data_IF_217139209066
#
_entry.id   IF_217139209066
#
_cell.length_a   1.000
_cell.length_b   1.000
_cell.length_c   1.000
_cell.angle_alpha   90.00
_cell.angle_beta   90.00
_cell.angle_gamma   90.00
#
_symmetry.space_group_name_H-M   'P 1'
#
loop_
_entity.id
_entity.type
_entity.pdbx_description
1 polymer ?
#
# COMPACT_ATOMS: atom_id res chain seq x y z
N UNK A 1 -13.47 19.05 -16.37
CA UNK A 1 -13.66 18.95 -14.95
C UNK A 1 -13.84 17.57 -14.42
N UNK A 2 -12.66 16.79 -14.99
CA UNK A 2 -12.95 15.23 -14.66
C UNK A 2 -12.08 14.92 -13.69
N UNK A 3 -10.85 15.80 -13.13
CA UNK A 3 -10.03 15.43 -11.74
C UNK A 3 -10.89 15.08 -10.69
N UNK A 4 -11.80 16.21 -9.92
CA UNK A 4 -12.13 16.37 -9.08
C UNK A 4 -13.57 15.01 -8.67
N UNK A 5 -14.55 14.39 -9.52
CA UNK A 5 -14.72 12.96 -9.62
C UNK A 5 -14.14 12.02 -8.81
N UNK A 6 -12.99 11.61 -10.04
CA UNK A 6 -11.99 10.86 -9.70
C UNK A 6 -11.60 10.98 -8.10
N UNK A 7 -11.05 12.08 -7.69
CA UNK A 7 -10.19 12.61 -6.33
C UNK A 7 -11.02 12.17 -5.41
N UNK A 8 -12.87 12.89 -5.55
CA UNK A 8 -13.72 12.22 -4.55
C UNK A 8 -13.89 10.60 -4.56
N UNK A 9 -13.94 9.67 -5.79
CA UNK A 9 -13.68 8.47 -5.47
C UNK A 9 -12.67 7.26 -4.75
N UNK A 10 -11.47 8.30 -5.38
CA UNK A 10 -10.20 7.52 -4.50
C UNK A 10 -10.26 8.21 -2.70
N UNK A 11 -10.80 9.46 -2.48
CA UNK A 11 -11.01 9.65 -1.23
C UNK A 11 -11.97 8.44 -0.38
N UNK A 12 -13.17 8.23 -1.06
CA UNK A 12 -13.54 7.14 -0.73
C UNK A 12 -13.40 5.65 -0.53
N UNK A 13 -12.73 5.31 -1.65
CA UNK A 13 -11.59 4.04 -1.65
C UNK A 13 -10.62 4.26 -0.17
N UNK A 14 -9.95 5.35 -0.20
CA UNK A 14 -8.62 5.26 0.88
C UNK A 14 -9.62 5.04 2.14
N UNK A 15 -10.52 5.84 2.70
CA UNK A 15 -11.52 4.96 3.88
C UNK A 15 -11.94 4.09 4.50
N UNK A 16 -12.64 3.20 3.09
CA UNK A 16 -12.64 1.94 3.03
C UNK A 16 -11.59 1.32 3.50
N UNK A 17 -10.55 1.54 2.39
CA UNK A 17 -9.45 0.97 2.77
C UNK A 17 -8.80 0.95 4.21
N UNK A 18 -8.73 2.08 4.76
CA UNK A 18 -8.14 2.59 5.99
C UNK A 18 -9.07 1.71 6.92
N UNK A 19 -10.46 1.73 6.88
CA UNK A 19 -11.32 0.76 7.84
C UNK A 19 -11.09 -0.43 7.85
N UNK A 20 -11.17 -1.18 6.73
CA UNK A 20 -10.37 -2.78 6.18
C UNK A 20 -9.38 -2.86 7.22
N UNK A 21 -8.34 -2.23 6.90
CA UNK A 21 -6.84 -2.70 7.61
C UNK A 21 -6.52 -1.80 8.55
N UNK A 22 -7.44 -1.20 9.68
CA UNK A 22 -7.72 -0.47 10.88
C UNK A 22 -6.70 0.65 10.61
N UNK A 23 -6.04 1.08 9.64
CA UNK A 23 -5.50 2.31 9.85
C UNK A 23 -6.06 4.07 10.45
N UNK A 24 -5.06 4.17 11.33
CA UNK A 24 -5.47 5.75 11.75
C UNK A 24 -4.60 6.99 11.67
N UNK A 25 -4.53 7.58 10.67
CA UNK A 25 -3.57 8.43 10.92
C UNK A 25 -3.19 9.72 12.14
N UNK A 26 -2.20 10.08 12.40
CA UNK A 26 -2.03 10.83 13.82
C UNK A 26 -2.72 12.45 13.22
N UNK A 27 -2.57 12.98 12.20
CA UNK A 27 -3.21 14.43 11.96
C UNK A 27 -3.59 14.34 10.41
N UNK A 28 -4.34 15.82 10.21
CA UNK A 28 -4.70 15.64 8.50
C UNK A 28 -3.80 15.77 7.60
N UNK A 29 -2.62 16.10 7.68
CA UNK A 29 -1.69 16.29 6.99
C UNK A 29 -0.96 15.28 6.54
N UNK A 30 -0.65 14.41 7.75
CA UNK A 30 -0.62 12.99 7.17
C UNK A 30 -1.53 12.04 6.14
N UNK A 31 -2.55 12.17 6.79
CA UNK A 31 -3.54 11.56 5.78
C UNK A 31 -3.92 12.14 4.83
N UNK A 32 -3.47 13.64 4.73
CA UNK A 32 -3.17 14.01 2.39
C UNK A 32 -2.72 13.66 2.38
N UNK A 33 -1.03 13.26 2.74
CA UNK A 33 0.34 12.96 2.17
C UNK A 33 0.24 11.40 1.97
N UNK A 34 -0.30 10.22 2.50
CA UNK A 34 -0.70 9.24 2.51
C UNK A 34 -2.22 8.90 1.37
N UNK A 35 -2.84 9.81 1.62
CA UNK A 35 -3.66 10.18 0.47
C UNK A 35 -3.88 9.96 -1.04
N UNK A 36 -2.41 10.57 -0.87
CA UNK A 36 -1.55 11.10 -2.04
C UNK A 36 -0.86 9.90 -2.87
N UNK A 37 -0.44 9.10 -1.71
CA UNK A 37 0.45 8.02 -2.10
C UNK A 37 -0.52 7.09 -2.29
N UNK A 38 -1.51 6.55 -1.83
CA UNK A 38 -2.61 5.43 -1.95
C UNK A 38 -3.36 5.83 -3.64
N UNK A 39 -3.13 7.17 -4.09
CA UNK A 39 -3.99 7.32 -5.06
C UNK A 39 -2.97 6.81 -6.34
N UNK A 40 -1.51 7.09 -6.42
CA UNK A 40 -0.64 7.09 -7.31
C UNK A 40 -0.36 5.28 -7.04
N UNK A 41 -0.47 4.66 -5.54
CA UNK A 41 -0.51 3.50 -6.25
C UNK A 41 -1.76 2.52 -6.73
N UNK A 42 -2.73 2.91 -6.63
CA UNK A 42 -3.81 2.56 -7.28
C UNK A 42 -3.83 2.66 -8.92
N UNK A 43 -3.53 4.04 -9.39
CA UNK A 43 -3.41 4.32 -10.18
C UNK A 43 -2.24 3.39 -11.28
N UNK A 44 -1.35 3.28 -10.18
CA UNK A 44 -0.37 1.99 -10.89
C UNK A 44 -0.93 0.44 -10.72
N UNK A 45 -1.84 0.45 -10.13
CA UNK A 45 -2.54 -1.18 -9.90
C UNK A 45 -3.27 -0.88 -11.17
N UNK A 46 -3.99 -0.31 -11.41
CA UNK A 46 -4.84 -0.30 -12.64
C UNK A 46 -3.92 -0.07 -13.72
N UNK A 47 -3.38 0.52 -14.00
CA UNK A 47 -2.60 0.71 -15.22
C UNK A 47 -1.83 -0.36 -15.30
N UNK A 48 -1.11 -1.04 -14.14
CA UNK A 48 -0.48 -2.38 -14.43
C UNK A 48 -1.66 -3.61 -15.24
N UNK A 49 -2.97 -3.83 -14.66
CA UNK A 49 -3.93 -4.56 -14.90
C UNK A 49 -4.20 -4.66 -16.10
N UNK A 50 -4.18 -3.17 -16.39
CA UNK A 50 -4.53 -3.17 -17.89
C UNK A 50 -3.53 -3.88 -19.15
N UNK A 51 -2.57 -4.22 -18.61
CA UNK A 51 -1.52 -4.69 -19.60
C UNK A 51 -2.03 -6.30 -19.74
N UNK A 52 -2.66 -6.86 -20.71
CA UNK A 52 -3.04 -7.86 -20.64
C UNK A 52 -1.67 -8.94 -21.45
N UNK A 53 -0.75 -8.85 -21.53
CA UNK A 53 0.79 -9.24 -21.25
C UNK A 53 0.88 -9.87 -20.01
N UNK A 54 0.72 -9.52 -18.70
CA UNK A 54 1.04 -9.77 -17.28
C UNK A 54 -0.43 -10.98 -17.26
N UNK A 55 1.08 -12.24 -16.92
CA UNK A 55 0.14 -13.19 -15.82
C UNK A 55 -0.30 -12.87 -14.34
N UNK A 56 0.00 -12.44 -13.84
CA UNK A 56 -0.26 -12.01 -12.30
C UNK A 56 -1.45 -10.59 -12.51
N UNK A 57 -2.25 -10.26 -11.33
CA UNK A 57 -3.25 -8.93 -11.48
C UNK A 57 -2.63 -8.30 -9.42
N UNK A 58 -2.48 -7.08 -9.96
CA UNK A 58 -2.34 -6.32 -8.20
C UNK A 58 -3.49 -5.78 -8.19
N UNK A 59 -3.25 -5.68 -6.93
CA UNK A 59 -4.62 -5.27 -5.93
C UNK A 59 -4.15 -4.59 -4.97
N UNK A 60 -5.33 -3.35 -4.43
CA UNK A 60 -4.75 -3.32 -3.47
C UNK A 60 -4.85 -3.49 -1.68
N UNK A 61 -3.38 -3.69 -1.20
CA UNK A 61 -3.10 -4.10 0.03
C UNK A 61 -2.77 -3.49 1.25
N UNK A 62 -2.54 -4.06 2.44
CA UNK A 62 -2.26 -3.30 3.50
C UNK A 62 -1.04 -2.20 3.72
N UNK A 63 -0.60 -2.13 2.46
CA UNK A 63 1.12 -0.91 2.12
C UNK A 63 0.39 0.14 0.56
N UNK A 64 -0.61 -0.14 0.32
CA UNK A 64 -1.07 0.87 -0.50
C UNK A 64 -0.73 2.20 0.07
N UNK A 65 -0.57 2.84 1.03
CA UNK A 65 -0.38 4.38 1.39
C UNK A 65 1.32 4.26 1.79
N UNK A 66 2.59 3.01 1.39
CA UNK A 66 3.78 3.74 1.61
C UNK A 66 4.33 3.63 0.45
N UNK A 67 5.27 4.41 -0.04
CA UNK A 67 6.28 4.42 -0.68
C UNK A 67 6.99 2.89 -1.35
N UNK A 68 7.70 2.97 -2.21
CA UNK A 68 8.57 1.81 -2.16
C UNK A 68 9.55 1.82 -1.00
N UNK A 69 10.02 2.80 -1.48
CA UNK A 69 11.70 3.07 -0.32
C UNK A 69 11.06 2.79 1.50
N UNK A 70 9.90 3.09 1.76
CA UNK A 70 9.53 2.85 2.67
C UNK A 70 8.78 1.34 2.86
N UNK A 71 8.28 0.72 2.02
CA UNK A 71 7.74 -0.40 1.92
C UNK A 71 9.25 -1.76 2.08
N UNK A 72 10.37 -1.20 1.19
CA UNK A 72 11.80 -1.83 1.63
C UNK A 72 12.06 -1.45 2.85
N UNK A 73 12.09 -0.60 3.40
CA UNK A 73 12.26 -0.07 5.01
C UNK A 73 11.56 -1.14 6.20
N UNK A 74 10.26 -1.18 5.84
CA UNK A 74 9.15 -1.49 6.62
C UNK A 74 9.66 -3.31 6.39
N UNK A 75 9.79 -3.77 5.22
CA UNK A 75 9.81 -5.33 4.69
C UNK A 75 11.33 -6.07 5.61
N UNK A 76 12.24 -5.14 5.62
CA UNK A 76 13.91 -5.22 5.63
C UNK A 76 13.56 -4.95 7.40
N UNK A 77 12.68 -4.66 8.32
CA UNK A 77 13.03 -4.85 9.56
C UNK A 77 12.39 -6.33 9.77
N UNK A 78 11.66 -6.80 8.76
CA UNK A 78 10.93 -8.23 9.49
C UNK A 78 12.01 -9.49 8.70
N UNK A 79 13.35 -9.11 8.22
CA UNK A 79 14.63 -9.76 7.96
C UNK A 79 15.65 -9.51 9.25
N UNK A 80 15.16 -10.83 10.06
CA UNK A 80 16.28 -11.40 11.11
C UNK A 80 15.81 -11.23 12.51
N UNK A 81 15.32 -12.53 13.56
CA UNK A 81 16.38 -13.90 13.13
C UNK A 81 15.38 -14.69 13.33
N UNK A 82 14.87 -15.61 12.06
CA UNK A 82 14.39 -17.31 12.34
C UNK A 82 15.79 -18.28 11.85
N UNK A 83 16.87 -17.68 11.80
CA UNK A 83 17.95 -18.43 11.37
C UNK A 83 18.81 -18.98 12.90
N UNK A 84 18.46 -18.88 13.88
CA UNK A 84 19.78 -19.14 14.88
C UNK A 84 19.06 -20.25 15.96
N UNK A 85 17.84 -20.57 15.55
CA UNK A 85 17.36 -21.40 16.06
C UNK A 85 17.39 -23.64 15.82
N UNK A 86 18.09 -23.54 15.21
CA UNK A 86 18.54 -24.70 14.34
C UNK A 86 19.99 -25.52 14.84
N UNK A 87 20.06 -24.61 16.02
CA UNK A 87 21.94 -25.49 16.56
C UNK A 87 21.55 -25.61 18.02
N UNK A 88 20.27 -26.46 18.49
CA UNK A 88 20.82 -26.86 19.82
C UNK A 88 19.76 -28.20 19.87
N UNK A 89 19.57 -28.73 19.09
CA UNK A 89 18.94 -30.59 18.88
C UNK A 89 19.17 -30.88 17.54
N UNK A 90 20.70 -31.75 17.56
CA UNK A 90 20.93 -33.19 17.19
C UNK A 90 22.27 -33.02 17.02
#
# INVERSE_FOLDING_TARGET
MSRSLQDASISEKHKQWMAWYGRVYKDFEEEGQRLKIFKDNVEYIESSNRDAKKRYKLAVNQFADLTNEEYVQATQQIQEPYFLTCEIFL
#
